data_IF_828817740659
#
_entry.id   IF_828817740659
#
_cell.length_a   1.000
_cell.length_b   1.000
_cell.length_c   1.000
_cell.angle_alpha   90.00
_cell.angle_beta   90.00
_cell.angle_gamma   90.00
#
_symmetry.space_group_name_H-M   'P 1'
#
loop_
_entity.id
_entity.type
_entity.pdbx_description
1 polymer ?
#
# COMPACT_ATOMS: atom_id res chain seq x y z
N UNK A 1 -7.91 -3.10 53.36
CA UNK A 1 -6.95 -3.48 52.12
C UNK A 1 -7.70 -3.01 50.73
N UNK A 2 -7.63 -1.61 50.72
CA UNK A 2 -8.30 -0.85 49.65
C UNK A 2 -7.94 -1.78 47.95
N UNK A 3 -9.14 -2.04 47.41
CA UNK A 3 -9.10 -2.36 46.17
C UNK A 3 -8.91 -1.02 45.17
N UNK A 4 -7.53 -0.39 44.88
CA UNK A 4 -7.30 0.29 43.76
C UNK A 4 -6.94 -0.49 42.53
N UNK A 5 -8.27 -0.65 41.91
CA UNK A 5 -8.20 -1.20 40.70
C UNK A 5 -7.87 0.03 39.70
N UNK A 6 -6.60 0.61 39.64
CA UNK A 6 -6.38 1.39 38.75
C UNK A 6 -7.38 1.49 37.48
N UNK A 7 -8.55 2.23 37.06
CA UNK A 7 -8.73 2.69 36.20
C UNK A 7 -8.18 3.35 34.70
N UNK A 8 -7.73 2.50 34.10
CA UNK A 8 -6.82 2.55 32.97
C UNK A 8 -7.73 2.78 31.71
N UNK A 9 -8.90 3.11 32.17
CA UNK A 9 -10.19 3.21 31.07
C UNK A 9 -10.46 4.33 30.35
N UNK A 10 -9.04 5.45 30.09
CA UNK A 10 -9.43 6.64 29.53
C UNK A 10 -8.47 6.48 28.09
N UNK A 11 -8.56 5.63 27.76
CA UNK A 11 -9.02 5.41 26.16
C UNK A 11 -10.32 5.74 25.74
N UNK A 12 -10.48 7.24 25.06
CA UNK A 12 -11.85 7.01 24.78
C UNK A 12 -11.90 6.39 23.45
N UNK A 13 -12.72 5.50 23.71
CA UNK A 13 -13.25 4.47 22.45
C UNK A 13 -13.02 5.47 21.14
N UNK A 14 -12.04 4.46 20.17
CA UNK A 14 -11.93 5.62 18.93
C UNK A 14 -13.43 5.36 17.98
N UNK A 15 -13.70 6.26 17.30
CA UNK A 15 -15.32 6.26 16.71
C UNK A 15 -14.38 5.35 15.47
N UNK A 16 -15.63 4.21 15.17
CA UNK A 16 -15.75 3.36 14.57
C UNK A 16 -16.25 3.82 12.93
N UNK A 17 -16.04 4.78 12.55
CA UNK A 17 -16.52 5.49 10.90
C UNK A 17 -15.88 4.35 10.07
N UNK A 18 -14.90 4.31 9.81
CA UNK A 18 -14.39 3.60 8.27
C UNK A 18 -15.08 2.08 7.93
N UNK A 19 -15.93 2.15 6.87
CA UNK A 19 -16.67 0.98 6.47
C UNK A 19 -15.72 -0.27 5.72
N UNK A 20 -15.92 -0.99 5.03
CA UNK A 20 -15.28 -1.78 4.11
C UNK A 20 -14.86 -1.25 2.65
N UNK A 21 -15.00 -0.07 2.48
CA UNK A 21 -14.67 0.73 0.98
C UNK A 21 -13.57 1.18 1.59
N UNK A 22 -13.99 1.96 2.53
CA UNK A 22 -12.84 3.31 2.77
C UNK A 22 -11.70 2.51 3.25
N UNK A 23 -11.74 1.28 3.71
CA UNK A 23 -10.47 0.68 4.38
C UNK A 23 -10.17 -0.12 2.76
N UNK A 24 -10.80 -0.50 1.42
CA UNK A 24 -10.56 -0.88 0.58
C UNK A 24 -9.64 -0.19 -0.26
N UNK A 25 -10.32 1.72 -0.20
CA UNK A 25 -9.50 2.28 -0.70
C UNK A 25 -8.11 2.88 0.03
N UNK A 26 -7.97 2.65 1.30
CA UNK A 26 -6.62 2.84 2.28
C UNK A 26 -5.98 1.87 1.37
N UNK A 27 -6.28 0.30 1.12
CA UNK A 27 -5.50 -0.78 0.44
C UNK A 27 -4.95 -0.42 -0.47
N UNK A 28 -5.92 -0.29 -1.36
CA UNK A 28 -5.55 0.26 -3.13
C UNK A 28 -4.44 1.75 -2.77
N UNK A 29 -4.95 2.08 -2.29
CA UNK A 29 -3.82 3.83 -2.33
C UNK A 29 -2.59 3.29 -1.94
N UNK A 30 -2.37 2.34 -0.50
CA UNK A 30 -1.51 1.91 -0.53
C UNK A 30 -0.54 1.21 -1.09
N UNK A 31 -0.79 0.25 -1.97
CA UNK A 31 0.09 -0.10 -2.66
C UNK A 31 0.51 0.40 -3.89
N UNK A 32 -0.60 1.25 -4.77
CA UNK A 32 -0.50 1.84 -6.05
C UNK A 32 0.30 3.43 -5.44
N UNK A 33 1.70 3.30 -5.11
CA UNK A 33 2.84 4.40 -5.32
C UNK A 33 3.94 4.76 -6.14
N UNK A 34 5.31 5.08 -5.35
CA UNK A 34 6.09 4.94 -6.83
C UNK A 34 6.56 3.77 -7.18
N UNK A 35 6.35 2.78 -6.66
CA UNK A 35 7.30 1.52 -7.03
C UNK A 35 6.65 0.77 -7.85
N UNK A 36 5.40 0.83 -8.66
CA UNK A 36 4.93 0.86 -9.75
C UNK A 36 6.30 1.53 -11.08
N UNK A 37 6.08 2.61 -10.99
CA UNK A 37 6.29 3.71 -11.82
C UNK A 37 8.09 3.29 -12.21
N UNK A 38 9.02 3.15 -10.95
CA UNK A 38 10.22 3.06 -10.60
C UNK A 38 10.77 1.72 -11.00
N UNK A 39 10.04 0.60 -10.44
CA UNK A 39 10.51 -0.75 -10.43
C UNK A 39 9.92 -1.61 -12.02
N UNK A 40 9.03 -1.35 -11.94
CA UNK A 40 8.14 -1.59 -13.95
C UNK A 40 9.06 -2.05 -14.49
N UNK A 41 9.98 -0.91 -15.23
CA UNK A 41 11.01 -0.55 -15.75
C UNK A 41 12.36 -1.83 -15.70
N UNK A 42 13.01 -2.08 -14.78
CA UNK A 42 14.00 -3.08 -14.08
C UNK A 42 13.12 -4.55 -14.28
N UNK A 43 11.59 -4.50 -14.26
CA UNK A 43 11.02 -6.25 -14.12
C UNK A 43 10.64 -6.45 -15.63
N UNK A 44 10.69 -5.15 -16.55
CA UNK A 44 10.34 -5.44 -17.96
C UNK A 44 12.15 -6.05 -18.62
N UNK A 45 13.53 -5.20 -18.36
CA UNK A 45 14.41 -5.58 -18.92
C UNK A 45 14.69 -7.38 -18.33
N UNK A 46 14.13 -7.93 -16.83
CA UNK A 46 14.43 -9.19 -16.55
C UNK A 46 13.85 -9.71 -17.13
N UNK A 47 12.36 -9.73 -17.99
CA UNK A 47 11.70 -10.98 -17.99
C UNK A 47 10.73 -10.70 -19.76
N UNK A 48 10.73 -9.00 -20.04
CA UNK A 48 10.35 -8.91 -21.25
C UNK A 48 8.82 -8.41 -21.04
N UNK A 49 8.07 -9.15 -21.89
CA UNK A 49 6.79 -8.90 -21.90
C UNK A 49 5.68 -9.63 -20.79
N UNK A 50 6.78 -11.11 -20.66
CA UNK A 50 6.25 -11.71 -19.58
C UNK A 50 6.05 -10.46 -17.97
N UNK A 51 6.31 -9.71 -17.92
CA UNK A 51 6.20 -8.99 -16.98
C UNK A 51 4.41 -8.53 -16.18
N UNK A 52 3.32 -8.92 -17.40
CA UNK A 52 2.29 -9.23 -16.98
C UNK A 52 1.83 -10.63 -16.02
N UNK A 53 2.61 -11.53 -16.60
CA UNK A 53 2.66 -12.77 -15.02
C UNK A 53 3.16 -12.35 -14.27
N UNK A 54 4.28 -11.70 -14.39
CA UNK A 54 4.98 -11.61 -12.84
C UNK A 54 4.45 -10.78 -12.31
N UNK A 55 3.43 -9.91 -12.46
CA UNK A 55 2.83 -9.33 -11.47
C UNK A 55 1.64 -9.89 -10.76
N UNK A 56 1.38 -11.18 -11.40
CA UNK A 56 0.11 -11.77 -10.73
C UNK A 56 0.82 -12.39 -9.62
N UNK A 57 1.58 -13.21 -10.15
CA UNK A 57 2.56 -13.91 -9.29
C UNK A 57 3.49 -13.14 -8.41
N UNK A 58 3.84 -11.95 -8.21
CA UNK A 58 4.33 -11.26 -7.15
C UNK A 58 3.28 -10.91 -6.03
N UNK A 59 2.16 -10.66 -7.19
CA UNK A 59 0.93 -10.60 -6.23
C UNK A 59 0.20 -11.51 -5.09
N UNK A 60 0.78 -12.82 -5.54
CA UNK A 60 0.39 -14.30 -5.15
C UNK A 60 1.49 -14.20 -3.70
N UNK A 61 3.24 -13.86 -4.00
CA UNK A 61 4.20 -14.13 -3.09
C UNK A 61 3.81 -12.93 -1.92
N UNK A 62 3.08 -11.93 -2.30
CA UNK A 62 2.86 -10.27 -1.36
C UNK A 62 1.74 -11.08 -0.52
N UNK A 63 0.69 -11.52 -0.85
CA UNK A 63 -0.32 -12.27 -0.32
C UNK A 63 0.38 -13.25 1.00
N UNK A 64 1.33 -14.47 0.14
CA UNK A 64 2.01 -15.60 1.07
C UNK A 64 3.11 -14.98 2.13
N UNK A 65 3.84 -14.02 1.76
CA UNK A 65 4.48 -12.60 2.64
C UNK A 65 3.78 -12.93 4.09
N UNK A 66 2.57 -11.90 3.81
CA UNK A 66 1.69 -11.28 4.55
C UNK A 66 0.54 -12.49 5.23
N UNK A 67 1.14 -13.65 4.71
CA UNK A 67 -0.25 -14.49 5.91
C UNK A 67 -0.61 -14.25 6.97
N UNK A 68 0.66 -14.47 7.41
CA UNK A 68 0.81 -14.87 9.39
C UNK A 68 -0.15 -13.11 10.09
N UNK A 69 0.12 -11.91 9.02
CA UNK A 69 -0.56 -10.68 9.63
C UNK A 69 -1.89 -10.59 9.27
N UNK A 70 -2.43 -11.65 8.14
CA UNK A 70 -3.91 -11.22 7.63
C UNK A 70 -4.74 -12.71 7.97
N UNK A 71 -4.08 -13.33 9.05
CA UNK A 71 -4.43 -14.35 10.12
C UNK A 71 -4.79 -13.42 11.52
N UNK A 72 -3.61 -13.74 12.06
CA UNK A 72 -3.77 -12.20 13.07
C UNK A 72 -4.70 -11.59 13.41
N UNK A 73 -4.71 -10.65 12.28
CA UNK A 73 -6.13 -9.37 12.10
C UNK A 73 -7.61 -10.31 11.62
N UNK A 74 -7.34 -11.56 11.55
CA UNK A 74 -8.95 -12.37 11.75
C UNK A 74 -9.42 -12.25 13.12
N UNK A 75 -8.05 -13.07 13.74
CA UNK A 75 -8.61 -13.70 15.37
C UNK A 75 -8.55 -12.17 15.81
N UNK A 76 -8.19 -11.25 15.83
CA UNK A 76 -7.93 -10.39 17.52
C UNK A 76 -7.46 -8.97 16.66
N UNK A 77 -8.36 -7.71 17.45
CA UNK A 77 -8.15 -6.21 17.05
C UNK A 77 -7.17 -5.88 18.01
N UNK A 78 -6.54 -5.19 16.78
CA UNK A 78 -4.72 -4.99 17.43
C UNK A 78 -5.32 -3.37 17.14
N UNK A 79 -5.17 -2.24 18.25
CA UNK A 79 -5.60 -0.68 18.15
C UNK A 79 -4.58 -0.28 17.88
N UNK A 80 -3.17 -0.57 17.96
CA UNK A 80 -2.08 0.34 17.62
C UNK A 80 -0.94 -0.44 16.02
N UNK A 81 -2.11 -1.66 15.68
CA UNK A 81 -1.91 -1.88 14.28
C UNK A 81 -0.54 -2.68 14.66
N UNK A 82 0.82 -2.74 13.79
CA UNK A 82 1.27 -4.23 13.82
C UNK A 82 2.40 -4.02 15.38
N UNK A 83 2.24 -2.28 15.60
CA UNK A 83 2.92 -2.24 16.84
C UNK A 83 2.92 -3.14 17.80
N UNK A 84 0.89 -2.81 18.17
CA UNK A 84 0.06 -3.56 19.48
C UNK A 84 0.51 -5.08 19.12
N UNK A 85 0.71 -5.66 18.35
CA UNK A 85 0.76 -6.88 16.96
C UNK A 85 2.16 -7.26 17.71
N UNK A 86 3.30 -7.12 17.69
CA UNK A 86 4.78 -7.16 18.38
C UNK A 86 4.79 -6.79 19.13
N UNK A 87 3.51 -6.03 20.18
CA UNK A 87 3.95 -6.06 21.84
C UNK A 87 3.50 -7.00 22.28
N UNK A 88 2.24 -7.38 21.97
CA UNK A 88 1.23 -8.51 22.19
C UNK A 88 2.00 -10.55 22.20
N UNK A 89 2.60 -10.35 21.09
CA UNK A 89 3.24 -12.15 20.54
C UNK A 89 4.81 -11.80 21.36
N UNK A 90 5.79 -10.64 20.99
CA UNK A 90 7.08 -10.80 20.87
C UNK A 90 7.66 -10.10 22.35
N UNK A 91 6.24 -9.28 22.65
CA UNK A 91 7.05 -8.48 24.11
C UNK A 91 7.44 -7.35 23.87
N UNK A 92 7.88 -6.63 25.08
CA UNK A 92 8.21 -4.80 25.02
C UNK A 92 9.79 -4.66 24.49
N UNK A 93 10.32 -5.95 24.60
CA UNK A 93 12.19 -5.61 24.00
C UNK A 93 11.98 -5.58 22.53
N UNK A 94 11.45 -6.85 21.74
CA UNK A 94 11.04 -6.31 20.75
C UNK A 94 10.03 -5.03 19.67
N UNK A 95 9.23 -4.78 20.97
CA UNK A 95 8.42 -3.65 20.46
C UNK A 95 9.09 -2.42 20.31
N UNK A 96 10.18 -2.26 20.93
CA UNK A 96 11.13 -0.81 20.77
C UNK A 96 11.73 -1.09 19.56
N UNK A 97 12.39 -2.50 19.58
CA UNK A 97 13.18 -2.83 18.28
C UNK A 97 12.23 -1.96 17.06
N UNK A 98 10.70 -2.65 16.88
CA UNK A 98 10.25 -2.44 15.77
C UNK A 98 10.16 -1.18 15.34
N UNK A 99 9.88 -0.55 16.77
CA UNK A 99 9.37 1.35 17.27
C UNK A 99 10.61 2.29 16.38
N UNK A 100 11.15 1.58 16.63
CA UNK A 100 12.90 2.00 15.79
C UNK A 100 12.71 2.12 14.74
N UNK A 101 12.60 0.76 14.33
CA UNK A 101 12.58 0.42 12.64
C UNK A 101 11.59 1.29 12.24
N UNK A 102 10.40 1.29 12.59
CA UNK A 102 9.21 2.08 12.08
C UNK A 102 9.74 3.74 11.92
N UNK A 103 10.41 4.34 12.88
CA UNK A 103 10.65 5.46 12.65
C UNK A 103 12.00 5.98 11.83
N UNK A 104 12.95 4.95 11.33
CA UNK A 104 13.71 5.04 10.23
C UNK A 104 13.09 4.92 8.97
N UNK A 105 11.74 3.85 8.95
CA UNK A 105 11.09 3.40 8.02
C UNK A 105 9.97 4.72 7.03
N UNK A 106 10.24 5.71 8.54
CA UNK A 106 9.31 6.66 8.39
C UNK A 106 9.72 8.36 7.30
N UNK A 107 11.11 7.85 7.07
CA UNK A 107 11.79 8.59 6.16
C UNK A 107 11.52 8.66 4.26
N UNK A 108 11.01 7.31 4.55
CA UNK A 108 10.53 7.23 3.60
C UNK A 108 9.37 8.06 2.71
N UNK A 109 8.55 8.85 3.65
CA UNK A 109 7.52 9.41 3.52
C UNK A 109 8.19 10.68 2.81
N UNK A 110 9.26 11.13 2.99
CA UNK A 110 10.01 12.43 2.01
C UNK A 110 10.10 11.89 0.91
N UNK A 111 10.97 10.55 0.01
CA UNK A 111 10.67 10.10 -1.13
C UNK A 111 9.51 10.15 -1.65
N UNK A 112 8.44 9.75 -1.07
CA UNK A 112 7.22 9.69 -2.32
C UNK A 112 6.56 11.24 -2.11
N UNK A 113 6.90 12.34 -1.27
CA UNK A 113 6.77 13.83 -1.34
C UNK A 113 7.59 14.45 -2.41
N UNK A 114 8.91 13.91 -2.48
CA UNK A 114 9.52 14.03 -3.61
C UNK A 114 9.04 13.82 -4.79
N UNK A 115 8.86 12.15 -4.91
CA UNK A 115 8.62 11.80 -6.21
C UNK A 115 7.01 12.20 -6.91
N UNK A 116 6.23 12.63 -6.04
CA UNK A 116 5.06 14.02 -6.04
C UNK A 116 5.68 15.05 -7.47
N UNK A 117 6.35 15.60 -6.58
CA UNK A 117 7.07 16.72 -6.65
C UNK A 117 8.01 16.81 -8.32
N UNK A 118 8.28 15.47 -8.74
CA UNK A 118 8.93 15.29 -9.93
C UNK A 118 7.77 15.31 -11.11
N UNK A 119 6.72 14.67 -10.46
CA UNK A 119 5.43 14.97 -11.90
C UNK A 119 5.05 15.80 -11.79
N UNK A 120 4.85 16.39 -10.49
CA UNK A 120 4.24 18.05 -10.78
C UNK A 120 4.82 18.92 -11.29
N UNK A 121 6.02 18.88 -11.22
CA UNK A 121 6.90 19.85 -12.20
C UNK A 121 6.55 20.30 -13.49
N UNK A 122 6.72 19.75 -14.34
CA UNK A 122 5.72 19.70 -15.59
C UNK A 122 4.88 20.93 -15.04
N UNK A 123 3.93 20.73 -14.52
CA UNK A 123 2.13 21.78 -14.52
C UNK A 123 3.02 22.90 -13.37
N UNK A 124 3.42 23.06 -12.61
CA UNK A 124 4.40 24.25 -11.59
C UNK A 124 5.59 24.57 -11.56
N UNK A 125 6.12 25.32 -13.23
CA UNK A 125 7.35 25.53 -13.56
C UNK A 125 8.00 26.40 -12.64
N UNK A 126 6.70 27.74 -11.82
CA UNK A 126 7.22 28.55 -10.99
C UNK A 126 7.65 28.39 -9.48
N UNK A 127 7.54 26.88 -9.40
CA UNK A 127 7.86 26.23 -7.73
C UNK A 127 9.10 25.12 -8.10
N UNK A 128 9.86 25.15 -6.93
CA UNK A 128 10.99 24.17 -6.99
C UNK A 128 10.62 23.17 -6.25
N UNK A 129 11.37 21.77 -7.06
CA UNK A 129 11.05 20.46 -6.69
C UNK A 129 10.94 20.53 -4.86
N UNK A 130 11.38 21.26 -4.22
CA UNK A 130 11.57 21.15 -2.93
C UNK A 130 10.36 21.66 -1.97
N UNK A 131 10.34 22.90 -2.79
CA UNK A 131 8.91 23.90 -2.47
C UNK A 131 7.46 22.99 -2.57
N UNK A 132 7.33 22.20 -3.75
CA UNK A 132 5.94 21.51 -4.20
C UNK A 132 5.85 19.77 -3.09
N UNK A 133 6.93 20.02 -3.05
CA UNK A 133 7.39 18.25 -1.42
C UNK A 133 7.12 18.66 -0.36
N UNK A 134 7.22 20.15 -0.02
CA UNK A 134 6.79 20.91 1.25
C UNK A 134 5.28 20.91 1.06
N UNK A 135 4.76 21.72 0.06
CA UNK A 135 3.66 21.96 -0.30
C UNK A 135 2.54 20.95 -0.26
N UNK A 136 2.82 19.72 -0.11
CA UNK A 136 2.04 18.47 -0.63
C UNK A 136 2.30 18.03 0.80
N UNK A 137 3.19 17.59 1.69
CA UNK A 137 3.64 17.53 2.57
C UNK A 137 2.70 18.17 3.89
N UNK A 138 3.03 19.47 3.70
CA UNK A 138 1.70 20.45 4.60
C UNK A 138 0.42 20.56 4.50
N UNK A 139 0.42 20.24 3.37
CA UNK A 139 -1.53 20.28 2.80
C UNK A 139 -1.85 18.89 2.97
N UNK A 140 -1.13 17.68 3.40
CA UNK A 140 -1.58 16.05 3.64
C UNK A 140 -1.76 16.10 5.50
N UNK A 141 -0.86 17.22 6.36
CA UNK A 141 -0.53 17.31 7.48
C UNK A 141 -1.48 18.10 7.83
N UNK A 142 -2.05 19.00 7.68
CA UNK A 142 -3.42 19.77 7.76
C UNK A 142 -4.58 18.73 7.84
N UNK A 143 -4.73 18.42 6.31
CA UNK A 143 -6.05 17.34 6.42
C UNK A 143 -5.99 16.41 7.38
N UNK A 144 -4.97 15.75 7.67
CA UNK A 144 -5.10 14.56 8.80
C UNK A 144 -5.43 15.29 10.43
N UNK A 145 -4.73 16.36 10.47
CA UNK A 145 -5.40 16.94 12.01
C UNK A 145 -6.87 17.14 11.75
N UNK A 146 -7.99 17.71 10.71
CA UNK A 146 -9.28 17.58 10.55
C UNK A 146 -9.79 15.92 11.06
N UNK A 147 -9.49 15.55 11.26
CA UNK A 147 -9.80 13.60 11.79
C UNK A 147 -10.02 12.84 10.88
N UNK A 148 -9.89 11.55 11.26
CA UNK A 148 -10.30 10.29 10.17
C UNK A 148 -11.37 10.94 9.01
N UNK A 149 -12.64 11.17 9.23
CA UNK A 149 -13.08 11.52 8.21
C UNK A 149 -12.71 12.56 7.05
N UNK A 150 -12.05 13.39 7.72
CA UNK A 150 -11.79 14.53 6.26
C UNK A 150 -10.63 13.52 5.67
N UNK A 151 -9.86 12.74 6.05
CA UNK A 151 -9.07 11.41 5.80
C UNK A 151 -9.59 11.07 4.88
N UNK A 152 -10.68 9.87 5.38
CA UNK A 152 -11.12 9.03 4.34
C UNK A 152 -11.66 9.84 3.34
N UNK A 153 -12.47 10.56 3.63
CA UNK A 153 -13.06 11.45 1.67
C UNK A 153 -11.66 11.68 0.75
N UNK A 154 -10.72 12.43 1.55
CA UNK A 154 -9.44 12.60 0.66
C UNK A 154 -9.06 11.77 -0.13
N UNK A 155 -8.69 10.28 0.92
CA UNK A 155 -8.13 9.19 0.30
C UNK A 155 -9.22 8.63 -0.63
N UNK A 156 -10.34 8.29 -0.79
CA UNK A 156 -11.37 7.99 -1.52
C UNK A 156 -11.24 8.67 -2.54
N UNK A 157 -11.24 10.32 -2.61
CA UNK A 157 -11.16 10.75 -3.91
C UNK A 157 -9.42 10.71 -5.02
N UNK A 158 -8.85 11.00 -4.15
CA UNK A 158 -7.22 10.60 -4.30
C UNK A 158 -7.17 9.10 -5.15
N UNK A 159 -7.65 8.13 -4.52
CA UNK A 159 -7.89 6.33 -5.05
C UNK A 159 -8.77 6.49 -6.36
N UNK A 160 -9.73 6.94 -6.33
CA UNK A 160 -10.98 7.02 -6.99
C UNK A 160 -9.89 7.70 -8.38
N UNK A 161 -9.96 8.76 -8.47
CA UNK A 161 -8.34 9.57 -9.77
C UNK A 161 -7.44 8.44 -10.03
N UNK A 162 -6.86 7.94 -8.87
CA UNK A 162 -5.50 7.22 -9.63
C UNK A 162 -6.23 6.00 -10.19
N UNK A 163 -6.95 5.14 -9.89
CA UNK A 163 -7.98 4.21 -10.62
C UNK A 163 -8.23 4.07 -11.76
N UNK A 164 -8.82 5.50 -11.93
CA UNK A 164 -9.82 6.35 -13.45
C UNK A 164 -8.20 6.34 -14.09
N UNK A 165 -7.12 6.99 -13.63
CA UNK A 165 -5.85 7.44 -14.57
C UNK A 165 -5.44 6.12 -15.09
N UNK A 166 -4.81 4.96 -14.36
CA UNK A 166 -4.78 3.74 -14.72
C UNK A 166 -5.65 2.72 -15.44
N UNK A 167 -6.65 2.84 -15.48
CA UNK A 167 -7.52 2.46 -16.04
C UNK A 167 -7.73 3.12 -17.72
N UNK A 168 -7.43 4.38 -17.79
CA UNK A 168 -7.32 4.91 -19.11
C UNK A 168 -6.30 4.68 -19.79
N UNK A 169 -4.87 4.58 -18.86
CA UNK A 169 -3.64 4.07 -19.38
C UNK A 169 -3.45 2.87 -19.82
N UNK A 170 -4.61 1.91 -19.15
CA UNK A 170 -4.93 0.40 -19.54
C UNK A 170 -5.48 0.38 -20.67
N UNK A 171 -6.66 0.98 -21.09
CA UNK A 171 -7.52 1.02 -21.87
C UNK A 171 -6.60 1.05 -23.35
N UNK A 172 -5.53 2.33 -23.11
CA UNK A 172 -5.21 3.06 -24.20
C UNK A 172 -3.94 1.83 -24.91
N UNK A 173 -3.04 1.22 -23.54
CA UNK A 173 -2.36 0.04 -24.09
C UNK A 173 -2.98 -0.90 -24.97
N UNK A 174 -4.21 -1.35 -24.31
CA UNK A 174 -4.80 -2.83 -24.73
C UNK A 174 -4.77 -2.44 -26.47
N UNK A 175 -5.37 -1.10 -26.33
CA UNK A 175 -5.47 -0.87 -28.44
C UNK A 175 -4.40 -0.65 -29.14
N UNK A 176 -2.79 -0.57 -28.42
CA UNK A 176 -2.07 -0.65 -29.19
C UNK A 176 -0.95 -2.14 -28.90
N UNK A 177 -1.70 -2.82 -28.66
CA UNK A 177 -1.10 -4.55 -28.79
C UNK A 177 -0.82 -5.02 -29.96
N UNK A 178 0.15 -5.22 -30.59
CA UNK A 178 0.59 -6.13 -31.51
C UNK A 178 0.26 -7.60 -31.72
N UNK A 179 -0.30 -8.26 -32.78
CA UNK A 179 -0.62 -9.47 -32.93
C UNK A 179 0.77 -10.49 -32.30
N UNK A 180 1.60 -10.03 -32.02
CA UNK A 180 2.79 -10.81 -32.37
C UNK A 180 3.18 -10.43 -31.00
N UNK A 181 1.80 -9.78 -29.21
CA UNK A 181 2.51 -9.55 -27.76
C UNK A 181 3.27 -11.08 -27.56
N UNK A 182 2.86 -12.07 -27.86
CA UNK A 182 3.15 -13.21 -27.60
C UNK A 182 4.61 -14.09 -28.05
N UNK A 183 4.93 -13.49 -28.97
CA UNK A 183 6.16 -14.38 -29.78
C UNK A 183 7.18 -14.63 -28.36
N UNK A 184 7.59 -16.10 -28.36
CA UNK A 184 8.55 -16.39 -27.66
C UNK A 184 10.01 -15.61 -27.51
N UNK A 185 10.45 -15.28 -28.09
CA UNK A 185 11.68 -14.56 -28.52
C UNK A 185 11.54 -12.72 -27.79
N UNK A 186 10.36 -12.34 -27.51
CA UNK A 186 10.21 -11.40 -26.88
C UNK A 186 9.14 -11.61 -25.10
N UNK A 187 8.55 -12.31 -25.28
CA UNK A 187 8.13 -12.82 -24.07
C UNK A 187 8.49 -13.00 -22.71
N UNK A 188 9.84 -13.93 -23.07
CA UNK A 188 10.26 -14.16 -21.69
C UNK A 188 12.04 -14.06 -21.89
N UNK A 189 12.65 -13.07 -22.02
CA UNK A 189 13.95 -12.71 -22.63
C UNK A 189 14.91 -13.52 -21.82
N UNK A 190 14.82 -13.42 -20.68
CA UNK A 190 16.05 -14.76 -19.82
C UNK A 190 14.78 -15.80 -19.19
N UNK A 191 14.07 -16.22 -19.83
CA UNK A 191 13.36 -17.25 -19.94
C UNK A 191 12.48 -17.60 -18.29
N UNK A 192 12.48 -18.53 -17.77
CA UNK A 192 12.10 -18.75 -16.62
C UNK A 192 12.88 -18.17 -15.29
N UNK A 193 13.68 -17.78 -15.39
CA UNK A 193 14.91 -17.31 -14.04
C UNK A 193 14.50 -15.78 -14.39
N UNK A 194 14.38 -15.05 -15.57
CA UNK A 194 14.20 -13.85 -15.55
C UNK A 194 12.40 -13.60 -15.06
N UNK A 195 11.60 -14.55 -15.22
CA UNK A 195 9.97 -14.40 -14.86
C UNK A 195 10.09 -14.66 -13.35
N UNK A 196 11.27 -15.31 -12.90
CA UNK A 196 11.27 -15.42 -11.06
C UNK A 196 11.64 -14.78 -10.79
N UNK A 197 12.84 -13.89 -10.96
CA UNK A 197 13.44 -12.49 -10.27
C UNK A 197 12.44 -11.10 -10.95
N UNK A 198 11.70 -11.02 -12.16
CA UNK A 198 10.67 -10.19 -11.96
C UNK A 198 9.58 -9.96 -11.24
N UNK A 199 9.26 -11.53 -11.18
CA UNK A 199 7.84 -11.94 -10.04
C UNK A 199 8.49 -11.66 -7.77
N UNK A 200 9.40 -11.33 -7.97
CA UNK A 200 9.94 -11.38 -6.92
C UNK A 200 10.22 -10.00 -6.19
N UNK A 201 10.84 -8.95 -7.51
CA UNK A 201 10.81 -7.74 -7.52
C UNK A 201 9.42 -6.94 -8.13
N UNK A 202 8.37 -7.50 -8.81
CA UNK A 202 7.24 -6.95 -8.33
C UNK A 202 6.35 -7.50 -7.06
N UNK A 203 6.58 -8.34 -6.29
CA UNK A 203 6.34 -8.53 -5.44
C UNK A 203 6.25 -7.59 -4.29
N UNK A 204 7.33 -6.74 -4.15
CA UNK A 204 7.65 -5.62 -3.40
C UNK A 204 6.15 -4.68 -4.20
N UNK A 205 6.50 -3.95 -5.15
CA UNK A 205 5.66 -2.93 -5.76
C UNK A 205 3.77 -3.83 -5.48
N UNK A 206 3.24 -5.11 -4.86
CA UNK A 206 2.10 -5.18 -4.91
C UNK A 206 1.61 -5.15 -3.22
N UNK A 207 2.79 -5.28 -2.52
CA UNK A 207 3.08 -4.79 -1.31
C UNK A 207 2.74 -3.23 -0.71
N UNK A 208 1.75 -3.78 0.33
CA UNK A 208 1.50 -2.16 0.70
C UNK A 208 -0.28 -2.43 1.48
N UNK A 209 -0.77 -3.17 1.39
CA UNK A 209 -2.02 -3.39 2.24
C UNK A 209 -1.70 -3.64 3.49
N UNK A 210 -1.13 -4.07 4.13
CA UNK A 210 -0.58 -4.21 5.50
C UNK A 210 -0.66 -2.74 6.54
N UNK A 211 -0.64 -1.71 5.50
CA UNK A 211 -1.23 -0.80 6.00
C UNK A 211 -2.29 -0.34 6.45
N UNK A 212 -3.97 -0.74 6.08
CA UNK A 212 -4.78 -0.89 7.13
C UNK A 212 -5.18 -1.63 7.90
N UNK A 213 -3.95 -2.17 8.95
CA UNK A 213 -4.29 -2.84 10.18
C UNK A 213 -3.85 -1.63 11.22
N UNK A 214 -3.39 -1.11 10.78
CA UNK A 214 -3.15 0.55 11.24
C UNK A 214 -4.58 1.36 11.48
N UNK A 215 -5.58 0.89 10.63
CA UNK A 215 -6.98 1.44 11.05
C UNK A 215 -7.93 0.45 11.68
N UNK A 216 -7.27 -0.60 12.33
CA UNK A 216 -8.29 -1.44 12.95
C UNK A 216 -9.01 -0.61 14.43
N UNK A 217 -8.97 0.69 14.84
CA UNK A 217 -9.02 1.16 15.76
C UNK A 217 -9.95 1.99 15.51
N UNK A 218 -10.17 2.06 14.06
CA UNK A 218 -12.04 3.27 13.68
C UNK A 218 -12.70 2.13 12.26
N UNK A 219 -12.17 1.06 12.36
CA UNK A 219 -12.80 0.01 11.58
C UNK A 219 -14.15 -0.31 12.18
N UNK A 220 -15.11 -0.25 11.58
CA UNK A 220 -16.24 -0.97 11.95
C UNK A 220 -16.42 -2.27 12.33
N UNK A 221 -15.98 -3.48 11.35
CA UNK A 221 -15.59 -4.62 11.54
C UNK A 221 -14.26 -5.35 11.14
N UNK A 222 -13.56 -5.16 12.16
CA UNK A 222 -11.85 -4.82 11.86
C UNK A 222 -11.55 -6.36 11.23
N UNK A 223 -11.98 -7.17 12.30
CA UNK A 223 -11.36 -8.63 12.01
C UNK A 223 -11.81 -9.46 10.84
N UNK A 224 -13.41 -8.78 10.57
CA UNK A 224 -13.49 -9.16 8.76
C UNK A 224 -13.21 -8.89 8.14
N UNK A 225 -13.56 -7.48 7.83
CA UNK A 225 -13.02 -6.30 6.74
C UNK A 225 -11.34 -6.29 6.77
N UNK A 226 -10.78 -5.68 7.25
CA UNK A 226 -9.24 -5.73 7.04
C UNK A 226 -8.02 -7.37 6.42
N UNK A 227 -8.82 -8.54 6.94
CA UNK A 227 -8.29 -9.43 6.14
C UNK A 227 -8.67 -9.85 4.78
N UNK A 228 -10.08 -9.21 4.67
CA UNK A 228 -10.36 -9.60 3.08
C UNK A 228 -9.74 -8.58 2.49
N UNK A 229 -10.01 -7.03 3.19
CA UNK A 229 -9.25 -6.06 2.21
C UNK A 229 -7.81 -6.39 1.91
N UNK A 230 -7.34 -6.57 2.55
CA UNK A 230 -5.96 -7.01 2.52
C UNK A 230 -5.31 -7.95 1.09
N UNK A 231 -6.07 -8.97 1.19
CA UNK A 231 -6.49 -10.10 0.08
C UNK A 231 -7.18 -9.57 -1.59
N UNK A 232 -8.44 -8.93 -1.22
CA UNK A 232 -8.66 -8.60 -2.20
C UNK A 232 -7.85 -6.96 -2.57
N UNK A 233 -7.42 -6.57 -2.15
CA UNK A 233 -6.97 -4.85 -2.58
C UNK A 233 -5.57 -5.82 -3.32
N UNK A 234 -4.80 -6.63 -2.69
CA UNK A 234 -3.35 -7.09 -3.17
C UNK A 234 -3.75 -7.87 -4.55
N UNK A 235 -5.01 -8.68 -4.58
CA UNK A 235 -5.02 -9.63 -5.52
C UNK A 235 -5.50 -8.58 -6.81
N UNK A 236 -6.37 -7.39 -6.60
CA UNK A 236 -7.22 -6.79 -7.15
C UNK A 236 -5.52 -5.77 -8.28
N UNK A 237 -5.12 -4.58 -7.39
CA UNK A 237 -4.24 -4.47 -7.48
C UNK A 237 -2.95 -5.12 -8.69
N UNK A 238 -2.97 -6.32 -8.14
CA UNK A 238 -1.80 -7.22 -8.89
C UNK A 238 -2.15 -7.51 -10.57
N UNK A 239 -3.40 -8.17 -11.00
CA UNK A 239 -4.00 -8.46 -11.49
C UNK A 239 -4.31 -7.19 -12.65
N UNK A 240 -4.42 -6.39 -12.02
CA UNK A 240 -4.53 -4.70 -12.54
C UNK A 240 -3.34 -4.19 -13.42
N UNK A 241 -2.28 -4.27 -12.11
CA UNK A 241 -1.03 -4.13 -13.11
C UNK A 241 -0.42 -4.90 -13.94
N UNK A 242 -1.20 -6.34 -13.99
CA UNK A 242 -0.40 -7.08 -15.20
C UNK A 242 -1.22 -7.03 -16.35
N UNK A 243 -2.18 -6.63 -16.47
CA UNK A 243 -3.36 -5.50 -17.56
C UNK A 243 -2.35 -4.72 -18.32
#
# INVERSE_FOLDING_TARGET
MSNSTNNLSSTKDLKRVLGFWDLMAVGIGSIIGSGIMSLTGWGIDDTGRSICIAFVIGGLIAILARSPQIFLNSVARYRGGDYSMVGTFLGPRWTGTYSMIALLTSVTLSMYALSFADYAMPFLPAFTRKSIALGILTLLFITNTFGINAFAKVQNLAVIFLVISLTIFTAVGLTKLDGNYFDPANFMTHGFVGLWQASVLMSYTCDGAQFVTQMSGEAKNPTRDIPRVMLFSTLGVSVFYGL
#
